data_IF_687248045286
#
_entry.id   IF_687248045286
#
_cell.length_a   1.000
_cell.length_b   1.000
_cell.length_c   1.000
_cell.angle_alpha   90.00
_cell.angle_beta   90.00
_cell.angle_gamma   90.00
#
_symmetry.space_group_name_H-M   'P 1'
#
loop_
_entity.id
_entity.type
_entity.pdbx_description
1 polymer ?
#
# COMPACT_ATOMS: atom_id res chain seq x y z
N UNK A 1 -20.13 24.00 12.64
CA UNK A 1 -18.71 23.39 12.62
C UNK A 1 -18.07 22.53 11.80
N UNK A 2 -17.79 22.40 10.47
CA UNK A 2 -17.15 21.22 9.46
C UNK A 2 -17.03 20.12 9.89
N UNK A 3 -17.37 19.38 9.23
CA UNK A 3 -16.86 17.71 9.07
C UNK A 3 -15.37 17.88 9.17
N UNK A 4 -14.73 18.95 8.24
CA UNK A 4 -12.95 18.83 8.08
C UNK A 4 -12.34 19.09 9.38
N UNK A 5 -13.32 19.33 10.62
CA UNK A 5 -12.53 20.16 11.83
C UNK A 5 -12.49 18.90 12.77
N UNK A 6 -13.34 17.90 12.64
CA UNK A 6 -13.39 16.83 13.46
C UNK A 6 -12.63 15.97 12.88
N UNK A 7 -12.44 15.83 10.93
CA UNK A 7 -10.82 15.02 10.72
C UNK A 7 -9.75 15.46 10.59
N UNK A 8 -9.59 16.78 10.67
CA UNK A 8 -8.00 17.35 11.59
C UNK A 8 -8.13 16.88 13.15
N UNK A 9 -9.01 17.14 13.77
CA UNK A 9 -8.81 16.89 15.04
C UNK A 9 -8.49 15.03 15.04
N UNK A 10 -8.99 14.21 14.38
CA UNK A 10 -9.05 12.78 14.83
C UNK A 10 -7.41 12.24 14.15
N UNK A 11 -6.63 13.43 13.41
CA UNK A 11 -5.55 12.99 12.29
C UNK A 11 -4.31 13.67 13.39
N UNK A 12 -4.70 14.95 14.43
CA UNK A 12 -3.64 15.10 14.89
C UNK A 12 -4.17 14.10 16.50
N UNK A 13 -4.81 13.77 17.26
CA UNK A 13 -5.03 12.89 18.21
C UNK A 13 -4.17 11.63 17.64
N UNK A 14 -4.40 10.98 16.32
CA UNK A 14 -4.08 9.80 15.93
C UNK A 14 -2.24 9.95 15.84
N UNK A 15 -1.61 11.00 15.23
CA UNK A 15 -0.47 11.56 15.04
C UNK A 15 0.00 11.51 16.58
N UNK A 16 -0.71 12.03 17.61
CA UNK A 16 -0.02 12.53 18.92
C UNK A 16 0.06 10.86 20.03
N UNK A 17 -0.64 9.68 19.30
CA UNK A 17 -1.03 8.48 19.84
C UNK A 17 0.14 7.87 19.61
N UNK A 18 0.76 7.76 17.90
CA UNK A 18 1.67 6.85 17.31
C UNK A 18 2.93 7.42 17.78
N UNK A 19 2.98 9.05 17.89
CA UNK A 19 4.21 9.64 18.59
C UNK A 19 4.67 8.92 20.45
N UNK A 20 3.45 8.83 21.00
CA UNK A 20 3.56 8.12 22.52
C UNK A 20 3.52 7.18 22.51
N UNK A 21 3.15 6.26 21.43
CA UNK A 21 3.83 4.54 21.75
C UNK A 21 5.37 4.52 21.16
N UNK A 22 5.76 5.23 20.35
CA UNK A 22 7.23 5.28 19.89
C UNK A 22 7.78 5.70 20.74
N UNK A 23 7.52 6.95 21.74
CA UNK A 23 8.66 7.30 22.77
C UNK A 23 8.82 6.10 23.81
N UNK A 24 7.30 5.91 24.19
CA UNK A 24 7.62 4.71 25.11
C UNK A 24 8.06 3.39 24.95
N UNK A 25 8.22 3.05 24.03
CA UNK A 25 9.24 1.96 23.06
C UNK A 25 10.60 2.01 23.13
N UNK A 26 10.92 3.31 22.74
CA UNK A 26 12.42 3.62 22.76
C UNK A 26 12.75 3.67 24.18
N UNK A 27 12.19 4.52 25.22
CA UNK A 27 12.54 4.26 26.69
C UNK A 27 12.82 2.64 27.00
N UNK A 28 12.12 1.71 26.78
CA UNK A 28 12.55 0.27 27.07
C UNK A 28 13.70 -0.52 26.04
N UNK A 29 14.11 0.38 25.20
CA UNK A 29 15.42 -0.09 24.47
C UNK A 29 17.02 0.46 25.07
N UNK A 30 17.70 -0.32 26.07
CA UNK A 30 19.09 0.33 26.08
C UNK A 30 20.06 -0.32 24.86
N UNK A 31 20.20 -1.98 24.72
CA UNK A 31 21.30 -2.58 24.32
C UNK A 31 21.11 -2.92 22.66
N UNK A 32 22.02 -2.63 21.77
CA UNK A 32 22.51 -3.23 19.96
C UNK A 32 21.00 -4.38 19.76
N UNK A 33 21.53 -5.41 20.68
CA UNK A 33 20.39 -6.53 20.28
C UNK A 33 18.84 -6.15 20.95
N UNK A 34 18.71 -5.47 21.44
CA UNK A 34 16.98 -4.61 21.79
C UNK A 34 16.23 -4.19 20.41
N UNK A 35 17.45 -3.41 19.95
CA UNK A 35 17.61 -2.84 18.73
C UNK A 35 17.33 -3.51 17.41
N UNK A 36 18.10 -4.75 17.24
CA UNK A 36 18.60 -5.10 16.06
C UNK A 36 17.40 -6.67 16.26
N UNK A 37 17.59 -7.50 17.60
CA UNK A 37 16.77 -8.18 17.38
C UNK A 37 15.50 -8.22 18.55
N UNK A 38 14.75 -7.34 18.59
CA UNK A 38 14.09 -6.60 19.77
C UNK A 38 13.78 -7.74 20.50
N UNK A 39 14.96 -8.28 21.52
CA UNK A 39 14.98 -8.82 22.77
C UNK A 39 14.38 -9.97 22.18
N UNK A 40 14.31 -10.81 21.25
CA UNK A 40 13.91 -12.43 20.95
C UNK A 40 12.59 -12.36 21.61
N UNK A 41 11.64 -11.38 22.44
CA UNK A 41 10.69 -11.85 23.12
C UNK A 41 9.42 -11.10 22.68
N UNK A 42 9.41 -10.62 21.09
CA UNK A 42 8.06 -9.98 20.49
C UNK A 42 7.94 -11.59 19.90
N UNK A 43 6.00 -12.38 20.03
CA UNK A 43 5.61 -13.53 20.04
C UNK A 43 5.24 -13.45 17.90
N UNK A 44 5.58 -14.65 17.47
CA UNK A 44 5.83 -14.15 16.48
C UNK A 44 4.33 -13.75 15.41
N UNK A 45 3.73 -13.83 16.03
CA UNK A 45 2.46 -12.77 15.32
C UNK A 45 2.55 -11.43 14.83
N UNK A 46 2.89 -10.67 16.61
CA UNK A 46 3.32 -9.30 16.75
C UNK A 46 4.41 -8.85 15.67
N UNK A 47 5.44 -9.60 15.59
CA UNK A 47 6.55 -9.55 14.34
C UNK A 47 5.98 -9.07 13.13
N UNK A 48 4.72 -10.68 13.01
CA UNK A 48 4.68 -10.78 11.67
C UNK A 48 3.82 -9.16 10.75
N UNK A 49 2.88 -9.07 11.84
CA UNK A 49 1.55 -7.75 11.50
C UNK A 49 2.45 -6.42 11.54
N UNK A 50 3.88 -6.35 12.22
CA UNK A 50 4.84 -5.24 12.07
C UNK A 50 5.37 -5.75 10.64
N UNK A 51 5.98 -7.05 9.99
CA UNK A 51 6.59 -7.16 8.87
C UNK A 51 5.22 -6.77 7.35
N UNK A 52 4.40 -7.26 7.66
CA UNK A 52 3.08 -7.06 7.02
C UNK A 52 2.44 -5.34 6.86
N UNK A 53 2.68 -4.68 8.04
CA UNK A 53 2.12 -3.16 8.41
C UNK A 53 3.30 -2.35 7.27
N UNK A 54 4.21 -2.90 7.00
CA UNK A 54 5.58 -2.26 6.59
C UNK A 54 5.22 -2.09 5.22
N UNK A 55 5.28 -3.59 4.65
CA UNK A 55 4.73 -4.04 2.82
C UNK A 55 3.47 -3.55 2.35
N UNK A 56 2.92 -2.97 3.26
CA UNK A 56 1.24 -2.18 3.08
C UNK A 56 1.61 -0.71 2.76
N UNK A 57 2.36 0.11 3.27
CA UNK A 57 2.64 1.02 3.87
C UNK A 57 3.42 1.85 2.20
N UNK A 58 3.73 0.92 1.57
CA UNK A 58 4.64 1.21 0.26
C UNK A 58 3.17 1.03 -1.28
N UNK A 59 2.82 0.02 -0.67
CA UNK A 59 1.73 -0.62 -2.38
C UNK A 59 0.44 0.54 -2.17
N UNK A 60 -0.26 0.57 -0.52
CA UNK A 60 -1.39 0.75 -0.39
C UNK A 60 -1.31 2.31 -0.96
N UNK A 61 0.03 3.47 -0.40
CA UNK A 61 -0.08 4.66 -0.59
C UNK A 61 0.55 5.17 -2.50
N UNK A 62 0.84 4.44 -3.06
CA UNK A 62 0.82 4.77 -4.35
C UNK A 62 1.21 3.70 -5.20
N UNK A 63 1.08 2.35 -4.97
CA UNK A 63 1.07 0.94 -6.25
C UNK A 63 -0.36 0.86 -6.36
N UNK A 64 -1.37 0.65 -5.28
CA UNK A 64 -2.61 0.35 -5.85
C UNK A 64 -3.64 1.85 -6.55
N UNK A 65 -3.63 2.71 -5.68
CA UNK A 65 -4.33 3.76 -6.88
C UNK A 65 -3.11 3.79 -8.37
N UNK A 66 -2.38 4.23 -8.56
CA UNK A 66 -1.19 4.14 -9.79
C UNK A 66 -1.63 2.41 -10.57
N UNK A 67 -1.72 1.68 -10.29
CA UNK A 67 -2.71 0.42 -10.68
C UNK A 67 -4.03 0.61 -11.41
N UNK A 68 -4.67 1.03 -10.29
CA UNK A 68 -6.18 1.49 -11.11
C UNK A 68 -5.82 2.16 -12.33
N UNK A 69 -5.03 3.52 -11.87
CA UNK A 69 -5.46 4.77 -12.48
C UNK A 69 -4.41 3.88 -14.56
N UNK A 70 -3.47 2.88 -14.03
CA UNK A 70 -3.14 2.76 -15.25
C UNK A 70 -3.54 1.94 -15.90
N UNK A 71 -4.93 0.65 -15.46
CA UNK A 71 -5.67 -0.14 -15.82
C UNK A 71 -7.15 0.25 -16.47
N UNK A 72 -7.56 2.01 -16.13
CA UNK A 72 -8.49 2.76 -16.42
C UNK A 72 -7.81 4.01 -17.31
N UNK A 73 -6.55 3.97 -17.72
CA UNK A 73 -6.01 4.63 -18.91
C UNK A 73 -5.74 3.68 -20.04
N UNK A 74 -5.73 2.79 -20.01
CA UNK A 74 -5.41 1.66 -20.60
C UNK A 74 -6.97 1.06 -21.38
N UNK A 75 -7.88 1.47 -20.25
CA UNK A 75 -9.29 1.41 -21.18
C UNK A 75 -9.46 2.60 -21.73
N UNK A 76 -9.05 3.39 -21.31
CA UNK A 76 -9.43 4.89 -22.43
C UNK A 76 -8.47 5.17 -23.42
N UNK A 77 -7.50 4.99 -23.03
CA UNK A 77 -6.61 4.74 -24.30
C UNK A 77 -6.85 3.89 -25.78
N UNK A 78 -7.25 3.12 -25.23
CA UNK A 78 -7.64 1.64 -26.38
C UNK A 78 -9.26 2.34 -27.08
N UNK A 79 -10.27 2.72 -26.24
CA UNK A 79 -11.01 3.19 -26.59
C UNK A 79 -10.97 4.67 -27.97
N UNK A 80 -9.90 5.04 -27.08
CA UNK A 80 -9.67 6.28 -28.35
C UNK A 80 -8.69 5.97 -29.45
N UNK A 81 -8.14 4.97 -29.66
CA UNK A 81 -7.01 4.48 -30.63
C UNK A 81 -7.83 3.45 -31.33
N UNK A 82 -8.84 2.68 -30.90
CA UNK A 82 -8.61 1.38 -31.91
C UNK A 82 -10.66 1.74 -31.69
N UNK A 83 -11.61 2.14 -32.40
CA UNK A 83 -12.93 2.43 -32.33
C UNK A 83 -13.25 0.97 -32.87
N UNK A 84 -13.77 -0.07 -32.44
CA UNK A 84 -14.22 -0.74 -33.16
C UNK A 84 -15.15 -1.51 -31.87
N UNK A 85 -16.41 -1.77 -31.59
CA UNK A 85 -17.29 -2.00 -30.85
C UNK A 85 -16.92 -3.86 -30.47
N UNK A 86 -16.00 -3.83 -29.85
CA UNK A 86 -15.80 -5.52 -28.99
C UNK A 86 -16.31 -5.95 -28.48
N UNK A 87 -16.54 -7.56 -28.55
CA UNK A 87 -17.51 -8.20 -27.40
C UNK A 87 -16.94 -8.24 -25.78
N UNK A 88 -17.35 -7.80 -25.03
CA UNK A 88 -17.17 -7.95 -23.69
C UNK A 88 -15.87 -9.12 -23.32
N UNK A 89 -16.38 -10.10 -23.73
CA UNK A 89 -15.36 -11.28 -23.62
C UNK A 89 -14.14 -11.06 -24.33
N UNK A 90 -13.79 -10.39 -24.96
CA UNK A 90 -12.41 -10.06 -25.95
C UNK A 90 -11.71 -9.09 -24.87
N UNK A 91 -12.56 -8.24 -24.38
CA UNK A 91 -12.13 -6.72 -23.80
C UNK A 91 -11.42 -7.05 -22.56
N UNK A 92 -12.44 -8.11 -21.95
CA UNK A 92 -12.10 -8.84 -20.77
C UNK A 92 -10.28 -9.74 -20.33
N UNK A 93 -10.11 -10.39 -21.78
CA UNK A 93 -9.45 -11.17 -22.24
C UNK A 93 -8.12 -11.03 -22.62
N UNK A 94 -8.61 -9.29 -23.04
CA UNK A 94 -7.54 -8.79 -23.56
C UNK A 94 -6.61 -7.57 -22.31
N UNK A 95 -7.62 -7.96 -21.45
CA UNK A 95 -6.81 -6.71 -20.28
C UNK A 95 -6.14 -7.96 -19.37
N UNK A 96 -6.57 -8.87 -18.96
CA UNK A 96 -6.33 -9.97 -18.40
C UNK A 96 -4.57 -10.10 -18.84
N UNK A 97 -4.55 -10.25 -19.97
CA UNK A 97 -3.07 -10.50 -20.87
C UNK A 97 -2.16 -9.07 -20.71
N UNK A 98 -2.78 -8.22 -21.03
CA UNK A 98 -2.17 -6.65 -20.70
C UNK A 98 -1.40 -6.56 -18.99
N UNK A 99 -2.73 -6.84 -17.66
CA UNK A 99 -2.12 -6.89 -16.67
C UNK A 99 -1.05 -7.87 -16.48
N UNK A 100 -1.05 -9.13 -17.06
CA UNK A 100 -0.09 -10.13 -16.86
C UNK A 100 1.42 -9.66 -17.16
N UNK A 101 1.73 -9.05 -18.50
CA UNK A 101 2.88 -8.67 -18.78
C UNK A 101 3.36 -7.12 -18.21
N UNK A 102 2.61 -6.19 -17.67
CA UNK A 102 2.78 -4.91 -16.79
C UNK A 102 3.24 -6.28 -15.44
N UNK A 103 2.52 -7.12 -15.13
CA UNK A 103 2.99 -7.81 -13.82
C UNK A 103 4.39 -8.53 -13.71
N UNK A 104 4.69 -8.94 -14.85
CA UNK A 104 6.20 -9.50 -15.62
C UNK A 104 7.19 -8.42 -15.41
N UNK A 105 6.31 -6.78 -16.23
CA UNK A 105 7.56 -5.85 -15.94
C UNK A 105 7.68 -5.32 -14.50
N UNK A 106 6.78 -4.99 -13.42
CA UNK A 106 6.95 -4.85 -12.65
C UNK A 106 7.89 -5.77 -11.65
N UNK A 107 7.82 -7.19 -11.88
CA UNK A 107 8.38 -8.16 -10.71
C UNK A 107 9.58 -8.01 -11.14
N UNK A 108 10.24 -7.44 -12.71
CA UNK A 108 11.61 -7.69 -13.03
C UNK A 108 12.23 -6.12 -12.46
N UNK A 109 11.72 -5.07 -12.02
CA UNK A 109 12.16 -3.54 -11.41
C UNK A 109 12.00 -3.69 -10.52
N UNK A 110 11.23 -4.60 -9.78
CA UNK A 110 11.00 -4.72 -8.33
C UNK A 110 12.62 -5.43 -7.31
#
# INVERSE_FOLDING_TARGET
MSNEMYQLTAIIIYMAAMVFIGWYAFKRISNLTDCMLSGRSLGPMVTALSAGATDMSGWLLMGLPGAIYLSGLVEDLYKAGIKTDGTDKQYVFLGRMAVLVVSIIAGALA
#
